data_IF_061489272289
#
_entry.id   IF_061489272289
#
_cell.length_a   1.000
_cell.length_b   1.000
_cell.length_c   1.000
_cell.angle_alpha   90.00
_cell.angle_beta   90.00
_cell.angle_gamma   90.00
#
_symmetry.space_group_name_H-M   'P 1'
#
loop_
_entity.id
_entity.type
_entity.pdbx_description
1 polymer ?
#
# COMPACT_ATOMS: atom_id res chain seq x y z
N UNK A 1 10.46 -6.86 12.53
CA UNK A 1 9.10 -6.65 12.92
C UNK A 1 8.52 -8.51 13.32
N UNK A 2 7.77 -8.84 14.19
CA UNK A 2 7.06 -9.66 14.48
C UNK A 2 5.63 -9.66 14.35
N UNK A 3 4.85 -9.95 12.49
CA UNK A 3 4.38 -9.77 11.93
C UNK A 3 3.48 -11.89 12.00
N UNK A 4 2.15 -11.38 12.43
CA UNK A 4 1.81 -12.79 12.54
C UNK A 4 1.00 -12.99 11.41
N UNK A 5 0.05 -11.25 10.37
CA UNK A 5 -0.54 -11.70 9.34
C UNK A 5 -0.93 -10.28 8.33
N UNK A 6 -0.43 -9.68 7.54
CA UNK A 6 -1.12 -8.53 6.59
C UNK A 6 -2.34 -8.88 5.75
N UNK A 7 -3.64 -8.26 5.98
CA UNK A 7 -4.57 -8.43 4.51
C UNK A 7 -4.91 -7.37 4.23
N UNK A 8 -5.63 -6.88 2.73
CA UNK A 8 -6.57 -5.90 2.78
C UNK A 8 -7.88 -6.32 3.02
N UNK A 9 -8.75 -5.20 3.85
CA UNK A 9 -9.95 -5.20 3.97
C UNK A 9 -10.85 -4.43 2.89
N UNK A 10 -11.19 -4.96 1.59
CA UNK A 10 -11.56 -4.56 0.70
C UNK A 10 -13.32 -3.83 1.30
N UNK A 11 -14.10 -3.90 1.97
CA UNK A 11 -14.91 -3.33 2.75
C UNK A 11 -14.88 -2.33 3.57
N UNK A 12 -14.12 -1.66 3.86
CA UNK A 12 -13.10 -0.63 4.84
C UNK A 12 -12.04 0.14 3.69
N UNK A 13 -11.91 -0.24 2.88
CA UNK A 13 -10.69 0.03 2.34
C UNK A 13 -9.40 0.12 3.15
N UNK A 14 -9.49 -0.91 3.97
CA UNK A 14 -8.02 -0.62 5.27
C UNK A 14 -6.53 -2.13 4.98
N UNK A 15 -5.64 -1.43 5.14
CA UNK A 15 -4.92 -2.60 5.54
C UNK A 15 -4.81 -3.06 7.14
N UNK A 16 -5.18 -4.63 7.79
CA UNK A 16 -4.71 -4.83 8.62
C UNK A 16 -3.82 -5.87 8.86
N UNK A 17 -2.67 -5.12 9.91
CA UNK A 17 -1.73 -5.64 10.16
C UNK A 17 -1.49 -6.28 12.01
N UNK A 18 -1.86 -7.51 12.06
CA UNK A 18 -1.75 -8.46 12.89
C UNK A 18 -0.21 -8.74 13.28
N UNK A 19 -0.20 -8.19 14.63
CA UNK A 19 1.22 -8.61 15.35
C UNK A 19 1.07 -9.82 16.43
N UNK A 20 2.41 -10.59 16.65
CA UNK A 20 2.26 -11.29 17.50
C UNK A 20 1.50 -11.68 18.65
N UNK A 21 1.36 -10.15 19.29
CA UNK A 21 0.93 -10.31 20.63
C UNK A 21 -0.29 -9.48 20.91
N UNK A 22 -1.20 -9.61 19.67
CA UNK A 22 -2.28 -9.36 19.60
C UNK A 22 -3.01 -7.99 19.23
N UNK A 23 -1.86 -7.12 19.06
CA UNK A 23 -2.50 -5.83 18.27
C UNK A 23 -2.32 -6.03 17.19
N UNK A 24 -3.29 -4.82 16.51
CA UNK A 24 -3.71 -4.93 15.42
C UNK A 24 -3.87 -3.29 14.80
N UNK A 25 -2.75 -3.38 13.82
CA UNK A 25 -2.35 -1.93 13.27
C UNK A 25 -3.25 -1.73 12.10
N UNK A 26 -4.06 -0.94 11.69
CA UNK A 26 -5.09 -0.57 10.87
C UNK A 26 -4.37 0.82 10.22
N UNK A 27 -4.30 0.47 8.36
CA UNK A 27 -3.84 1.78 7.55
C UNK A 27 -4.83 2.21 6.72
N UNK A 28 -5.88 2.92 6.56
CA UNK A 28 -6.61 3.39 5.60
C UNK A 28 -6.10 4.14 4.56
N UNK A 29 -6.33 3.42 3.56
CA UNK A 29 -5.63 2.87 2.21
C UNK A 29 -6.02 4.61 1.57
N UNK A 30 -7.67 5.01 1.68
CA UNK A 30 -7.86 6.78 1.19
C UNK A 30 -7.16 7.36 1.85
N UNK A 31 -6.27 7.49 3.14
CA UNK A 31 -6.33 8.27 4.19
C UNK A 31 -4.14 8.34 3.94
N UNK A 32 -4.02 7.25 3.12
CA UNK A 32 -2.48 6.95 2.79
C UNK A 32 -2.24 7.30 1.51
N UNK A 33 -2.60 7.13 0.61
CA UNK A 33 -3.23 7.73 -0.88
C UNK A 33 -3.33 9.39 -0.74
N UNK A 34 -3.83 10.03 0.65
CA UNK A 34 -4.45 11.32 0.23
C UNK A 34 -3.05 12.38 -0.18
N UNK A 35 -3.46 12.90 -1.47
CA UNK A 35 -2.48 13.95 -1.90
C UNK A 35 -1.26 12.83 -2.78
N UNK A 36 -1.46 11.85 -2.83
CA UNK A 36 -0.13 11.10 -3.86
C UNK A 36 -0.67 11.94 -5.31
N UNK A 37 0.59 12.12 -6.29
CA UNK A 37 0.46 12.17 -7.48
C UNK A 37 0.56 11.10 -8.33
N UNK A 38 -0.37 10.51 -8.68
CA UNK A 38 -0.76 8.91 -9.38
C UNK A 38 -1.38 9.13 -10.97
N UNK A 39 -0.82 8.10 -11.54
CA UNK A 39 -1.62 8.35 -13.45
C UNK A 39 -2.77 7.10 -12.77
N UNK A 40 -3.64 6.66 -13.89
CA UNK A 40 -4.31 5.61 -14.07
C UNK A 40 -3.59 4.47 -13.82
N UNK A 41 -2.40 3.81 -14.29
CA UNK A 41 -1.56 2.78 -14.10
C UNK A 41 -0.91 2.94 -13.20
N UNK A 42 -0.44 3.88 -12.43
CA UNK A 42 0.12 3.43 -11.14
C UNK A 42 -0.64 3.37 -9.70
N UNK A 43 -1.66 4.24 -9.84
CA UNK A 43 -2.87 3.87 -9.23
C UNK A 43 -3.30 2.37 -8.83
N UNK A 44 -3.72 1.70 -10.36
CA UNK A 44 -3.90 0.16 -10.52
C UNK A 44 -2.66 -0.53 -10.02
N UNK A 45 -1.53 -0.28 -10.14
CA UNK A 45 -0.56 -1.08 -9.33
C UNK A 45 -0.46 -0.94 -7.58
N UNK A 46 -0.96 0.47 -7.39
CA UNK A 46 -1.04 0.66 -6.02
C UNK A 46 -2.18 -0.29 -5.77
N UNK A 47 -3.59 -0.12 -5.84
CA UNK A 47 -5.04 -1.11 -5.57
C UNK A 47 -4.18 -2.48 -5.48
N UNK A 48 -3.47 -2.94 -6.91
CA UNK A 48 -3.55 -4.33 -6.45
C UNK A 48 -2.11 -4.60 -5.67
N UNK A 49 -1.00 -3.57 -5.17
CA UNK A 49 0.01 -4.19 -4.59
C UNK A 49 -0.93 -3.93 -2.93
N UNK A 50 -1.72 -3.15 -2.40
CA UNK A 50 -2.74 -3.65 -1.43
C UNK A 50 -3.81 -5.21 -1.39
N UNK A 51 -3.95 -5.22 -2.42
CA UNK A 51 -4.59 -6.78 -2.73
C UNK A 51 -3.72 -8.12 -2.54
N UNK A 52 -2.64 -8.18 -3.44
CA UNK A 52 -1.57 -9.22 -3.66
C UNK A 52 -0.46 -8.91 -2.79
N UNK A 53 -0.23 -8.22 -2.32
CA UNK A 53 1.11 -7.81 -1.00
C UNK A 53 0.66 -6.65 0.05
N UNK A 54 -0.21 -6.82 1.18
CA UNK A 54 -0.78 -5.47 1.66
C UNK A 54 0.10 -5.47 2.77
N UNK A 55 1.86 -6.28 3.23
CA UNK A 55 2.45 -6.00 3.79
C UNK A 55 3.57 -4.97 3.00
N UNK A 56 3.69 -5.18 1.78
CA UNK A 56 4.66 -4.27 1.30
C UNK A 56 3.76 -2.78 0.93
N UNK A 57 2.65 -2.95 1.05
CA UNK A 57 2.11 -1.75 0.66
C UNK A 57 2.05 -0.98 2.23
N UNK A 58 1.95 -1.33 2.91
CA UNK A 58 1.78 -1.14 3.99
C UNK A 58 3.56 -0.65 4.88
N UNK A 59 4.32 -1.23 4.31
CA UNK A 59 5.78 -0.66 4.57
C UNK A 59 6.15 0.52 3.49
N UNK A 60 6.01 0.72 2.41
CA UNK A 60 5.69 2.26 1.67
C UNK A 60 5.18 2.79 2.36
N UNK A 61 4.05 2.88 2.94
CA UNK A 61 3.19 3.81 3.81
C UNK A 61 4.13 4.18 5.05
N UNK A 62 4.31 3.33 6.04
CA UNK A 62 4.84 3.69 7.13
C UNK A 62 6.62 3.78 6.79
N UNK A 63 7.15 3.75 5.96
CA UNK A 63 8.42 4.42 6.12
C UNK A 63 8.29 5.86 4.83
N UNK A 64 7.12 6.31 4.41
CA UNK A 64 7.38 7.69 3.52
C UNK A 64 7.82 7.48 2.13
N UNK A 65 7.24 5.78 1.71
CA UNK A 65 8.29 6.08 0.30
C UNK A 65 7.29 5.50 -0.74
N UNK A 66 5.94 5.73 -0.48
CA UNK A 66 4.87 5.29 -1.49
C UNK A 66 4.93 6.31 -2.97
N UNK A 67 4.72 7.83 -2.54
CA UNK A 67 5.08 8.60 -3.92
C UNK A 67 6.45 8.34 -4.62
N UNK A 68 7.67 7.47 -4.11
CA UNK A 68 8.86 7.63 -4.86
C UNK A 68 7.95 5.95 -5.48
N UNK A 69 7.88 4.96 -5.12
CA UNK A 69 7.07 3.85 -5.59
C UNK A 69 6.59 4.21 -6.80
N UNK A 70 5.27 5.26 -6.87
CA UNK A 70 4.51 5.14 -7.76
C UNK A 70 4.87 5.72 -8.85
N UNK A 71 6.02 6.76 -8.67
CA UNK A 71 6.75 7.61 -10.10
C UNK A 71 7.59 6.35 -10.55
N UNK A 72 8.21 5.50 -9.56
CA UNK A 72 8.78 4.26 -10.44
C UNK A 72 8.01 3.74 -11.39
N UNK A 73 6.63 3.18 -10.91
CA UNK A 73 5.63 2.60 -11.89
C UNK A 73 5.15 3.03 -12.74
N UNK A 74 5.46 4.43 -12.46
CA UNK A 74 5.04 5.15 -13.90
C UNK A 74 5.85 5.50 -14.96
N UNK A 75 7.31 5.52 -14.67
CA UNK A 75 8.21 5.57 -15.59
C UNK A 75 8.29 4.52 -16.53
N UNK A 76 8.66 3.10 -16.26
CA UNK A 76 8.21 2.17 -16.59
C UNK A 76 7.76 2.11 -18.53
N UNK A 77 6.81 3.25 -18.48
CA UNK A 77 5.54 3.08 -19.53
C UNK A 77 6.63 3.95 -20.56
N UNK A 78 7.46 4.88 -20.38
CA UNK A 78 7.63 5.64 -21.12
C UNK A 78 9.25 5.00 -21.73
N UNK A 79 9.23 3.67 -21.53
CA UNK A 79 10.46 2.74 -21.90
C UNK A 79 9.90 1.97 -22.59
N UNK A 80 8.61 1.68 -22.95
CA UNK A 80 7.71 0.62 -24.00
C UNK A 80 7.44 1.27 -25.10
#
# INVERSE_FOLDING_TARGET
MNIVHAEYNKYHNIIDINYYNGYILRIDCGKAEDGLITTPNSQRMLDALAIDNPLEYARLYLDSEMQDWVNAMNMEWYST
#
